data_IF_059733768367
#
_entry.id   IF_059733768367
#
_cell.length_a   1.000
_cell.length_b   1.000
_cell.length_c   1.000
_cell.angle_alpha   90.00
_cell.angle_beta   90.00
_cell.angle_gamma   90.00
#
_symmetry.space_group_name_H-M   'P 1'
#
loop_
_entity.id
_entity.type
_entity.pdbx_description
1 polymer ?
#
# COMPACT_ATOMS: atom_id res chain seq x y z
N UNK A 1 -29.20 1.87 7.37
CA UNK A 1 -28.11 2.68 6.10
C UNK A 1 -27.12 3.71 6.30
N UNK A 2 -25.76 2.86 7.28
CA UNK A 2 -24.48 3.74 7.11
C UNK A 2 -23.99 4.18 6.23
N UNK A 3 -24.23 5.67 5.38
CA UNK A 3 -23.19 6.13 4.64
C UNK A 3 -21.86 5.71 5.32
N UNK A 4 -21.00 5.05 4.22
CA UNK A 4 -19.76 5.37 4.58
C UNK A 4 -19.29 6.31 4.58
N UNK A 5 -19.21 7.35 5.43
CA UNK A 5 -18.19 8.65 5.13
C UNK A 5 -16.37 8.07 5.32
N UNK A 6 -15.88 8.49 4.18
CA UNK A 6 -14.79 8.27 3.83
C UNK A 6 -14.03 9.38 4.47
N UNK A 7 -13.46 9.05 5.65
CA UNK A 7 -12.76 10.67 6.97
C UNK A 7 -11.40 10.13 6.32
N UNK A 8 -10.91 11.01 5.00
CA UNK A 8 -9.51 11.21 5.00
C UNK A 8 -9.01 11.46 5.96
N UNK A 9 -7.83 10.65 6.64
CA UNK A 9 -6.95 11.02 7.20
C UNK A 9 -6.04 12.03 6.29
N UNK A 10 -5.94 13.59 6.94
CA UNK A 10 -5.14 14.18 6.58
C UNK A 10 -3.66 14.22 7.44
N UNK A 11 -3.04 13.49 7.10
CA UNK A 11 -2.02 13.76 8.34
C UNK A 11 -1.30 15.13 7.89
N UNK A 12 -1.81 16.00 8.75
CA UNK A 12 -0.93 17.25 9.34
C UNK A 12 0.52 17.82 9.23
N UNK A 13 1.13 15.77 8.73
CA UNK A 13 2.70 16.25 8.96
C UNK A 13 3.50 15.40 8.58
N UNK A 14 3.01 15.37 7.70
CA UNK A 14 3.69 13.68 6.51
C UNK A 14 5.14 14.37 6.51
N UNK A 15 6.36 13.43 6.78
CA UNK A 15 7.56 13.34 6.66
C UNK A 15 7.64 12.87 5.05
N UNK A 16 8.63 12.49 4.92
CA UNK A 16 8.90 11.72 3.25
C UNK A 16 8.68 10.28 3.15
N UNK A 17 8.05 10.06 2.02
CA UNK A 17 7.88 8.55 1.64
C UNK A 17 8.57 7.77 2.22
N UNK A 18 8.09 6.68 2.38
CA UNK A 18 8.96 5.02 1.96
C UNK A 18 10.01 5.24 0.95
N UNK A 19 9.76 5.08 -0.03
CA UNK A 19 10.16 5.77 -1.60
C UNK A 19 11.49 5.85 -1.26
N UNK A 20 11.51 7.45 -0.64
CA UNK A 20 12.20 8.61 -0.99
C UNK A 20 13.71 8.25 0.58
N UNK A 21 12.86 7.61 1.15
CA UNK A 21 13.13 7.11 2.15
C UNK A 21 14.53 5.90 2.01
N UNK A 22 14.47 4.67 1.12
CA UNK A 22 14.95 3.89 0.73
C UNK A 22 16.07 4.50 -0.30
N UNK A 23 15.39 5.37 -1.34
CA UNK A 23 16.70 5.80 -2.23
C UNK A 23 17.52 6.98 -1.44
N UNK A 24 17.38 7.37 -0.32
CA UNK A 24 18.02 8.02 0.23
C UNK A 24 19.00 7.08 0.64
N UNK A 25 18.94 5.39 1.10
CA UNK A 25 19.83 5.16 1.91
C UNK A 25 20.06 5.26 3.55
N UNK A 26 18.64 6.03 3.81
CA UNK A 26 18.68 6.57 5.33
C UNK A 26 17.94 5.65 6.48
N UNK A 27 17.25 4.23 6.20
CA UNK A 27 16.68 3.68 6.83
C UNK A 27 18.19 2.60 7.11
N UNK A 28 18.12 1.81 8.49
CA UNK A 28 18.86 0.94 8.72
C UNK A 28 17.65 -0.33 8.45
N UNK A 29 19.21 -1.35 8.13
CA UNK A 29 18.03 -2.71 7.91
C UNK A 29 17.01 -2.68 9.09
N UNK A 30 16.77 -3.03 10.39
CA UNK A 30 15.99 -2.74 11.42
C UNK A 30 14.60 -1.96 11.43
N UNK A 31 14.67 -0.47 10.70
CA UNK A 31 13.79 0.32 10.81
C UNK A 31 13.10 0.01 9.31
N UNK A 32 13.35 -0.39 8.63
CA UNK A 32 12.75 -0.95 7.36
C UNK A 32 12.01 -2.09 7.71
N UNK A 33 12.66 -3.09 8.61
CA UNK A 33 11.85 -4.30 8.33
C UNK A 33 10.78 -4.02 9.78
N UNK A 34 10.42 -2.62 10.69
CA UNK A 34 9.87 -1.95 11.03
C UNK A 34 8.03 -1.24 10.53
N UNK A 35 8.66 -0.90 9.23
CA UNK A 35 8.19 0.14 8.58
C UNK A 35 7.70 -1.07 7.35
N UNK A 36 7.78 -1.72 7.43
CA UNK A 36 7.46 -3.36 6.47
C UNK A 36 6.30 -4.03 7.64
N UNK A 37 6.56 -4.01 9.05
CA UNK A 37 5.81 -5.30 9.61
C UNK A 37 4.45 -3.84 10.21
N UNK A 38 4.79 -2.38 10.12
CA UNK A 38 3.14 -1.92 10.16
C UNK A 38 2.53 -1.45 9.20
N UNK A 39 3.18 -1.79 7.85
CA UNK A 39 2.39 -2.04 6.55
C UNK A 39 1.72 -3.37 6.66
N UNK A 40 2.17 -4.29 7.39
CA UNK A 40 1.11 -5.49 7.00
C UNK A 40 0.38 -5.51 7.79
N UNK A 41 0.72 -5.19 9.18
CA UNK A 41 -0.38 -4.72 10.18
C UNK A 41 -1.67 -3.76 9.53
N UNK A 42 -1.23 -2.65 8.70
CA UNK A 42 -2.54 -2.14 8.54
C UNK A 42 -3.23 -2.67 7.53
N UNK A 43 -2.35 -3.48 6.64
CA UNK A 43 -2.96 -4.47 5.79
C UNK A 43 -4.02 -5.59 6.10
N UNK A 44 -3.41 -6.17 6.93
CA UNK A 44 -4.50 -6.71 7.82
C UNK A 44 -5.31 -6.71 8.25
N UNK A 45 -5.01 -5.26 8.99
CA UNK A 45 -6.37 -4.25 9.58
C UNK A 45 -7.96 -4.52 8.37
N UNK A 46 -7.23 -3.45 7.15
CA UNK A 46 -7.93 -2.91 6.04
C UNK A 46 -8.55 -4.86 5.34
N UNK A 47 -8.14 -5.61 5.17
CA UNK A 47 -8.60 -7.36 5.09
C UNK A 47 -9.99 -7.31 6.20
N UNK A 48 -9.58 -7.49 7.17
CA UNK A 48 -10.55 -7.60 8.15
C UNK A 48 -11.96 -6.73 8.37
N UNK A 49 -11.96 -5.47 7.56
CA UNK A 49 -12.52 -5.28 7.43
C UNK A 49 -13.51 -5.46 6.08
N UNK A 50 -12.92 -5.99 4.98
CA UNK A 50 -13.36 -6.50 4.08
C UNK A 50 -12.86 -5.41 2.73
N UNK A 51 -11.73 -5.34 3.05
CA UNK A 51 -11.36 -3.91 2.22
C UNK A 51 -9.95 -4.01 1.82
N UNK A 52 -9.63 -3.98 0.51
CA UNK A 52 -8.33 -4.35 -0.43
C UNK A 52 -8.07 -3.03 -0.42
N UNK A 53 -6.44 -2.68 -0.63
CA UNK A 53 -5.66 -0.94 -1.16
C UNK A 53 -5.87 -0.98 -1.93
N UNK A 54 -5.02 -1.79 -2.86
CA UNK A 54 -5.22 -1.71 -4.48
C UNK A 54 -4.49 -0.99 -5.16
N UNK A 55 -3.34 -0.11 -3.87
CA UNK A 55 -2.62 0.43 -4.62
C UNK A 55 -1.15 0.21 -3.83
N UNK A 56 -0.68 -0.61 -3.05
CA UNK A 56 0.36 -0.97 -2.18
C UNK A 56 1.73 -0.51 -2.95
N UNK A 57 2.33 0.21 -2.50
CA UNK A 57 3.62 0.81 -3.00
C UNK A 57 4.15 1.86 -1.83
N UNK A 58 5.79 1.93 -2.04
CA UNK A 58 6.50 3.02 -0.74
C UNK A 58 5.99 4.88 -1.04
N UNK A 59 5.36 4.76 -2.59
CA UNK A 59 4.89 6.01 -2.32
C UNK A 59 4.31 6.28 -1.60
N UNK A 60 3.12 5.46 -1.22
CA UNK A 60 1.97 5.31 -0.37
C UNK A 60 2.14 5.17 1.37
N UNK A 61 3.27 5.25 1.53
CA UNK A 61 3.75 4.76 2.97
C UNK A 61 4.71 5.75 3.76
N UNK A 62 3.86 6.47 4.63
CA UNK A 62 4.24 8.11 5.40
C UNK A 62 4.70 7.84 6.45
N UNK A 63 5.88 8.95 6.62
CA UNK A 63 6.76 8.55 7.80
C UNK A 63 5.85 10.02 8.16
N UNK A 64 5.33 9.68 9.84
CA UNK A 64 5.24 10.44 10.83
C UNK A 64 6.00 10.16 12.09
N UNK A 65 6.60 11.09 12.27
CA UNK A 65 7.17 11.67 13.15
C UNK A 65 6.49 11.71 14.59
N UNK A 66 6.72 11.44 15.83
CA UNK A 66 6.03 11.40 17.02
C UNK A 66 7.21 11.69 17.86
N UNK A 67 8.06 12.91 18.70
CA UNK A 67 8.99 12.67 19.09
C UNK A 67 10.65 12.34 18.29
N UNK A 68 11.09 11.44 19.25
CA UNK A 68 11.93 10.56 18.49
C UNK A 68 11.46 9.06 17.77
N UNK A 69 10.18 8.95 17.66
CA UNK A 69 10.11 7.99 17.05
C UNK A 69 9.31 7.90 15.55
N UNK A 70 9.13 7.58 14.67
CA UNK A 70 8.71 7.40 13.41
C UNK A 70 7.86 6.33 13.36
N UNK A 71 6.68 6.67 13.29
CA UNK A 71 5.61 5.51 12.62
C UNK A 71 5.04 5.99 10.98
N UNK A 72 4.86 4.57 10.15
CA UNK A 72 4.55 4.49 8.72
C UNK A 72 2.80 4.46 8.72
N UNK A 73 2.82 5.00 8.10
CA UNK A 73 1.25 5.27 7.50
C UNK A 73 1.05 5.00 6.09
N UNK A 74 0.51 3.69 6.17
CA UNK A 74 -0.20 3.27 4.82
C UNK A 74 -1.17 4.14 4.38
N UNK A 75 -1.42 5.15 3.08
CA UNK A 75 -2.10 6.32 2.73
C UNK A 75 -2.63 5.84 1.09
N UNK A 76 -3.28 6.87 0.80
CA UNK A 76 -3.99 6.83 -0.54
C UNK A 76 -5.06 6.18 -0.99
N UNK A 77 -5.97 6.04 -0.66
CA UNK A 77 -7.29 4.86 -0.46
C UNK A 77 -7.52 4.91 -2.08
N UNK A 78 -7.60 5.45 -2.99
CA UNK A 78 -8.07 6.17 -4.60
C UNK A 78 -8.31 4.78 -4.83
N UNK A 79 -7.67 3.63 -4.98
CA UNK A 79 -7.74 2.47 -5.37
C UNK A 79 -8.41 1.40 -4.56
N UNK A 80 -8.86 2.00 -3.11
CA UNK A 80 -9.49 1.01 -2.06
C UNK A 80 -11.12 0.66 -2.79
N UNK A 81 -11.26 -0.96 -2.62
CA UNK A 81 -12.53 -1.31 -2.84
C UNK A 81 -13.16 -2.32 -2.11
N UNK A 82 -13.77 -2.96 -2.11
CA UNK A 82 -14.34 -4.00 -1.31
C UNK A 82 -13.70 -5.24 -2.10
N UNK A 83 -13.42 -6.15 -1.32
CA UNK A 83 -13.16 -7.93 -1.41
C UNK A 83 -13.85 -8.11 -2.54
N UNK A 84 -13.80 -9.14 -3.63
CA UNK A 84 -14.62 -9.48 -4.62
C UNK A 84 -15.65 -7.98 -5.65
N UNK A 85 -15.02 -6.76 -5.34
CA UNK A 85 -15.94 -6.03 -6.18
C UNK A 85 -14.54 -5.53 -7.38
N UNK A 86 -15.19 -5.73 -8.63
CA UNK A 86 -14.61 -5.01 -9.95
C UNK A 86 -13.28 -4.09 -9.29
N UNK A 87 -12.05 -4.12 -9.92
CA UNK A 87 -11.36 -2.99 -9.68
C UNK A 87 -11.55 -1.97 -10.79
N UNK A 88 -11.24 -1.13 -10.41
CA UNK A 88 -11.21 0.00 -11.40
C UNK A 88 -10.79 -0.09 -12.53
N UNK A 89 -11.15 0.09 -13.42
CA UNK A 89 -10.74 0.16 -15.30
C UNK A 89 -9.69 0.99 -15.37
N UNK A 90 -9.82 2.08 -15.08
CA UNK A 90 -9.52 3.28 -15.11
C UNK A 90 -8.43 3.74 -14.05
N UNK A 91 -8.66 3.02 -12.89
CA UNK A 91 -7.59 3.46 -11.46
C UNK A 91 -5.97 3.09 -12.42
N UNK A 92 -5.12 4.62 -12.21
CA UNK A 92 -3.74 4.25 -11.96
C UNK A 92 -2.79 2.80 -11.12
N UNK A 93 -2.90 2.05 -12.34
CA UNK A 93 -2.47 0.34 -12.00
C UNK A 93 -1.05 1.20 -12.07
N UNK A 94 -0.27 0.93 -10.78
CA UNK A 94 1.51 0.90 -10.51
C UNK A 94 1.65 -0.76 -11.00
N UNK A 95 2.40 -1.08 -12.40
CA UNK A 95 2.21 -2.30 -12.57
C UNK A 95 3.42 -3.41 -12.10
N UNK A 96 4.20 -2.11 -11.51
CA UNK A 96 5.48 -2.70 -11.05
C UNK A 96 5.32 -3.72 -9.63
N UNK A 97 4.23 -3.58 -9.04
CA UNK A 97 3.82 -3.37 -7.49
C UNK A 97 2.41 -4.30 -7.73
N UNK A 98 2.15 -4.38 -9.10
CA UNK A 98 0.70 -4.98 -8.99
C UNK A 98 0.76 -6.43 -8.87
N UNK A 99 0.12 -7.28 -8.82
CA UNK A 99 -0.18 -8.65 -8.84
C UNK A 99 -0.37 -8.99 -10.25
N UNK A 100 0.09 -10.01 -10.48
CA UNK A 100 0.65 -10.41 -12.23
C UNK A 100 -1.08 -11.19 -12.67
N UNK A 101 -1.85 -11.36 -12.10
CA UNK A 101 -3.03 -11.89 -12.40
C UNK A 101 -3.79 -11.00 -12.65
N UNK A 102 -4.00 -9.17 -12.03
CA UNK A 102 -4.10 -8.32 -12.32
C UNK A 102 -3.86 -7.32 -13.36
N UNK A 103 -2.14 -7.11 -13.53
CA UNK A 103 -1.91 -7.30 -14.58
C UNK A 103 -1.98 -7.72 -15.86
N UNK A 104 -2.25 -9.06 -16.16
CA UNK A 104 -2.87 -10.05 -17.29
C UNK A 104 -4.09 -9.78 -17.70
N UNK A 105 -5.28 -9.65 -16.43
CA UNK A 105 -6.39 -9.22 -16.50
C UNK A 105 -6.67 -8.07 -17.52
N UNK A 106 -6.09 -6.77 -17.31
CA UNK A 106 -6.39 -5.67 -17.60
C UNK A 106 -5.22 -5.48 -19.38
N UNK A 107 -4.51 -6.21 -19.31
CA UNK A 107 -3.84 -6.42 -20.59
C UNK A 107 -4.51 -7.44 -21.68
N UNK A 108 -5.62 -8.11 -21.13
CA UNK A 108 -6.90 -8.32 -21.71
C UNK A 108 -8.37 -7.94 -22.09
N UNK A 109 -8.30 -6.55 -21.39
CA UNK A 109 -9.30 -5.80 -20.96
C UNK A 109 -10.10 -6.85 -20.43
N UNK A 110 -9.94 -7.77 -19.22
CA UNK A 110 -10.95 -8.23 -18.40
C UNK A 110 -11.26 -8.04 -17.16
N UNK A 111 -12.21 -8.39 -16.59
CA UNK A 111 -12.76 -7.54 -15.25
C UNK A 111 -11.88 -8.40 -14.32
N UNK A 112 -11.21 -7.59 -12.97
CA UNK A 112 -10.06 -8.03 -12.17
C UNK A 112 -10.97 -8.28 -10.90
N UNK A 113 -11.65 -9.02 -9.81
CA UNK A 113 -12.09 -8.92 -9.23
C UNK A 113 -11.20 -8.55 -7.90
N UNK A 114 -11.34 -7.54 -6.83
CA UNK A 114 -10.34 -7.42 -6.06
C UNK A 114 -10.03 -8.47 -5.03
N UNK A 115 -9.01 -8.77 -4.61
CA UNK A 115 -8.43 -10.06 -3.75
C UNK A 115 -7.52 -9.11 -2.71
N UNK A 116 -7.50 -9.80 -1.57
CA UNK A 116 -6.42 -9.54 -0.06
C UNK A 116 -5.19 -10.16 -0.76
N UNK A 117 -5.12 -10.91 -1.78
CA UNK A 117 -4.09 -11.46 -2.46
C UNK A 117 -3.42 -10.70 -3.42
N UNK A 118 -4.04 -9.64 -3.91
CA UNK A 118 -3.59 -8.74 -4.22
C UNK A 118 -2.49 -7.55 -3.37
N UNK A 119 -2.80 -6.74 -2.55
CA UNK A 119 -2.36 -6.24 -1.25
C UNK A 119 -0.79 -6.89 -0.87
N UNK A 120 -1.04 -8.36 -0.58
CA UNK A 120 -0.43 -9.08 -0.07
C UNK A 120 1.05 -9.29 -1.37
N UNK A 121 1.06 -9.50 -2.66
CA UNK A 121 1.76 -9.70 -3.43
C UNK A 121 2.47 -8.46 -3.13
N UNK A 122 1.78 -7.32 -3.58
CA UNK A 122 2.42 -5.77 -4.13
C UNK A 122 3.34 -5.24 -2.24
N UNK A 123 2.87 -5.87 -1.31
CA UNK A 123 3.72 -5.94 0.28
C UNK A 123 4.99 -6.95 -0.47
N UNK A 124 5.03 -7.87 -1.10
CA UNK A 124 6.31 -8.89 -1.22
C UNK A 124 7.30 -8.11 -2.45
N UNK A 125 6.37 -7.62 -3.38
CA UNK A 125 7.48 -6.85 -3.97
C UNK A 125 8.21 -5.77 -2.99
N UNK A 126 7.19 -4.70 -1.98
CA UNK A 126 8.05 -3.81 -1.25
C UNK A 126 9.19 -4.43 -0.44
N UNK A 127 8.99 -5.42 -0.16
CA UNK A 127 9.82 -6.14 0.78
C UNK A 127 11.23 -6.66 -0.03
N UNK A 128 11.33 -6.77 -1.19
CA UNK A 128 11.84 -7.70 -1.80
C UNK A 128 12.74 -6.14 -2.86
N UNK A 129 12.10 -5.23 -2.88
CA UNK A 129 12.99 -3.66 -3.24
C UNK A 129 13.70 -3.34 -2.15
N UNK A 130 13.07 -3.12 -1.10
CA UNK A 130 14.05 -3.06 0.57
C UNK A 130 15.24 -2.99 0.76
N UNK A 131 15.26 -4.61 0.02
CA UNK A 131 16.23 -5.90 0.32
C UNK A 131 17.13 -5.21 -0.55
N UNK A 132 16.78 -5.37 -2.03
CA UNK A 132 17.70 -4.32 -2.83
C UNK A 132 18.63 -3.33 -2.92
N UNK A 133 17.70 -2.04 -2.15
CA UNK A 133 18.10 -0.72 -1.86
C UNK A 133 18.72 -0.28 -0.45
N UNK A 134 18.68 -1.34 0.37
CA UNK A 134 19.31 -1.49 1.91
C UNK A 134 20.16 -2.42 2.28
#
# INVERSE_FOLDING_TARGET
>A
ALGARCDAVVVAAGGADLAAELRRGRLSALQVKDALRQLATALAAMHAAGLVHGDVKPHNVVAVVDGAATRWLLCDLDACVRVGEATPAGGALTPQYAAPERVAARARGEVHYAAEADDVWALGVVVAQARRDG
#
